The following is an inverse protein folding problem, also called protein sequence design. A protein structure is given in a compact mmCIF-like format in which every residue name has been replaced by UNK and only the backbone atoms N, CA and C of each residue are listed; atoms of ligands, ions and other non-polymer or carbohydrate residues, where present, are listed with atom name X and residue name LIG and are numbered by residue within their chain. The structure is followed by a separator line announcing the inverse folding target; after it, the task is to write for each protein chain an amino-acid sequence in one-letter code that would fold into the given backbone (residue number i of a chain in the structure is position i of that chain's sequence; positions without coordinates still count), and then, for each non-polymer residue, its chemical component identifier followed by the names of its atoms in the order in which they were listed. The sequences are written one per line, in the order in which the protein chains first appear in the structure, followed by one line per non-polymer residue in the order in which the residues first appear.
data_IF_249246754630
#
_entry.id   IF_249246754630
#
_cell.length_a   1.000
_cell.length_b   1.000
_cell.length_c   1.000
_cell.angle_alpha   90.00
_cell.angle_beta   90.00
_cell.angle_gamma   90.00
#
_symmetry.space_group_name_H-M   'P 1'
#
loop_
_entity.id
_entity.type
_entity.pdbx_description
1 polymer ?
#
# COMPACT_ATOMS: atom_id res chain seq x y z
N UNK A 1 -2.76 12.12 23.63
CA UNK A 1 -4.30 13.14 22.93
C UNK A 1 -3.96 14.28 24.04
N UNK A 2 -4.97 15.65 23.77
CA UNK A 2 -5.08 16.73 24.18
C UNK A 2 -6.19 16.76 25.05
N UNK A 3 -6.75 17.44 25.97
CA UNK A 3 -7.83 17.84 26.17
C UNK A 3 -8.38 17.58 27.71
N UNK A 4 -9.39 17.92 28.32
CA UNK A 4 -10.26 17.22 29.12
C UNK A 4 -11.46 16.60 28.94
N UNK A 5 -11.70 15.44 29.90
CA UNK A 5 -12.72 14.71 30.08
C UNK A 5 -13.37 14.53 31.25
N UNK A 6 -14.90 14.43 31.30
CA UNK A 6 -14.92 14.40 33.00
C UNK A 6 -16.36 13.47 32.59
N UNK A 7 -16.73 12.92 34.04
CA UNK A 7 -17.67 11.99 33.65
C UNK A 7 -19.20 12.39 33.63
N UNK A 8 -19.58 11.43 32.63
CA UNK A 8 -20.90 12.10 32.25
C UNK A 8 -20.51 12.44 30.45
N UNK A 9 -19.46 13.06 30.13
CA UNK A 9 -19.05 13.63 29.06
C UNK A 9 -20.11 13.06 27.98
N UNK A 10 -20.24 13.28 26.76
CA UNK A 10 -20.66 12.24 25.21
C UNK A 10 -19.53 12.45 24.87
N UNK A 11 -18.74 11.34 24.46
CA UNK A 11 -17.60 10.98 23.47
C UNK A 11 -18.30 9.84 22.44
N UNK A 12 -17.14 10.33 21.21
CA UNK A 12 -17.67 9.70 19.97
C UNK A 12 -16.67 9.08 19.46
N UNK A 13 -16.39 7.30 19.27
CA UNK A 13 -15.52 6.99 18.87
C UNK A 13 -15.36 7.28 17.33
N UNK A 14 -13.64 7.00 16.89
CA UNK A 14 -13.66 7.58 15.46
C UNK A 14 -12.90 6.06 15.12
N UNK A 15 -13.01 5.96 14.10
CA UNK A 15 -13.64 5.94 12.92
C UNK A 15 -15.22 5.36 12.51
N UNK A 16 -15.65 4.39 13.75
CA UNK A 16 -16.94 3.82 14.13
C UNK A 16 -18.05 4.96 13.70
N UNK A 17 -18.24 6.42 14.91
CA UNK A 17 -19.12 7.52 14.65
C UNK A 17 -20.14 6.75 15.91
N UNK A 18 -19.74 6.11 16.79
CA UNK A 18 -20.82 5.53 17.52
C UNK A 18 -20.50 6.57 18.52
N UNK A 19 -21.31 6.95 19.23
CA UNK A 19 -21.55 7.66 20.71
C UNK A 19 -21.79 6.56 22.08
N UNK A 20 -21.36 7.70 22.96
CA UNK A 20 -21.51 6.92 24.42
C UNK A 20 -21.31 8.01 25.31
N UNK A 21 -21.79 8.06 26.67
CA UNK A 21 -21.05 8.57 27.92
C UNK A 21 -19.86 8.01 28.78
N UNK A 22 -19.43 8.97 29.16
CA UNK A 22 -18.05 8.37 30.04
C UNK A 22 -18.89 7.81 31.48
N UNK A 23 -18.52 6.95 31.93
CA UNK A 23 -19.55 5.99 32.75
C UNK A 23 -18.73 6.41 34.04
N UNK A 24 -17.14 6.28 33.95
CA UNK A 24 -16.19 6.27 35.16
C UNK A 24 -14.93 6.74 34.36
N UNK A 25 -13.83 6.95 35.09
CA UNK A 25 -12.63 7.62 34.63
C UNK A 25 -11.78 6.89 36.13
N UNK A 26 -10.79 6.36 35.73
CA UNK A 26 -10.38 5.00 36.85
C UNK A 26 -8.27 5.60 36.45
N UNK A 27 -7.87 5.76 37.94
CA UNK A 27 -6.43 5.79 37.53
C UNK A 27 -5.53 4.80 39.02
N UNK A 28 -4.85 4.28 38.52
CA UNK A 28 -4.22 3.31 40.23
C UNK A 28 -4.46 3.69 41.39
N UNK A 29 -4.76 5.32 41.48
CA UNK A 29 -4.65 5.66 42.81
C UNK A 29 -6.76 5.51 42.95
N UNK A 30 -7.64 5.41 41.96
CA UNK A 30 -8.58 5.40 42.35
C UNK A 30 -9.69 6.13 41.16
N UNK A 31 -10.57 6.50 41.36
CA UNK A 31 -11.30 6.95 40.58
C UNK A 31 -11.77 8.26 40.40
N UNK A 32 -11.50 9.27 39.28
CA UNK A 32 -11.52 11.21 39.08
C UNK A 32 -12.85 11.33 38.26
N UNK A 33 -13.48 12.63 39.08
CA UNK A 33 -14.27 13.01 37.81
C UNK A 33 -14.33 13.84 36.69
N UNK A 34 -12.64 13.92 37.30
CA UNK A 34 -11.83 14.64 36.00
C UNK A 34 -10.42 14.38 35.55
N UNK A 35 -10.64 14.00 34.11
CA UNK A 35 -8.99 14.08 33.71
C UNK A 35 -8.48 15.05 32.65
N UNK A 36 -7.01 15.01 32.71
CA UNK A 36 -6.09 16.13 31.36
C UNK A 36 -5.42 15.36 30.80
N UNK A 37 -4.32 15.69 29.83
CA UNK A 37 -3.30 15.50 29.04
C UNK A 37 -2.57 15.69 30.01
N UNK A 38 -1.69 14.63 30.28
CA UNK A 38 -1.23 13.83 29.51
C UNK A 38 -1.64 12.76 30.47
N UNK A 39 -2.42 12.84 31.53
CA UNK A 39 -2.49 11.75 32.63
C UNK A 39 -3.06 10.49 31.56
N UNK A 40 -1.92 9.16 32.46
CA UNK A 40 -2.97 7.88 31.80
C UNK A 40 -3.68 7.60 32.67
N UNK A 41 -4.84 7.04 31.90
CA UNK A 41 -6.35 6.75 32.64
C UNK A 41 -6.83 5.60 32.20
N UNK A 42 -7.36 4.96 32.70
CA UNK A 42 -8.62 4.45 31.93
C UNK A 42 -10.54 4.75 31.89
N UNK A 43 -10.98 4.75 30.78
CA UNK A 43 -12.21 5.24 30.66
C UNK A 43 -13.09 4.13 30.60
N UNK A 44 -14.18 3.70 31.41
CA UNK A 44 -15.11 3.05 31.10
C UNK A 44 -16.29 3.73 30.07
N UNK A 45 -17.51 3.67 29.35
CA UNK A 45 -18.12 3.73 28.95
C UNK A 45 -19.80 3.02 29.30
N UNK A 46 -20.69 4.10 28.53
CA UNK A 46 -22.10 3.61 29.90
C UNK A 46 -22.44 2.30 28.41
N UNK A 47 -22.73 2.72 27.00
CA UNK A 47 -22.71 1.88 26.12
C UNK A 47 -21.40 0.83 25.58
N UNK A 48 -21.57 -0.23 25.47
CA UNK A 48 -20.33 -1.00 25.09
C UNK A 48 -19.98 -1.07 23.56
N UNK A 49 -18.79 -0.24 22.94
CA UNK A 49 -18.09 -0.13 21.78
C UNK A 49 -16.84 -0.64 21.65
N UNK A 50 -16.34 -0.83 20.69
CA UNK A 50 -15.63 -1.78 20.06
C UNK A 50 -14.41 -0.58 19.75
N UNK A 51 -13.22 -0.47 20.57
CA UNK A 51 -12.26 0.56 20.28
C UNK A 51 -11.15 -0.26 20.18
N UNK A 52 -10.06 -0.16 19.03
CA UNK A 52 -9.67 -0.47 18.81
C UNK A 52 -7.55 0.33 18.96
N UNK A 53 -6.38 -0.29 19.10
CA UNK A 53 -5.53 0.55 19.08
C UNK A 53 -5.23 1.32 17.84
N UNK A 54 -5.15 2.35 17.62
CA UNK A 54 -5.02 3.71 16.74
C UNK A 54 -6.23 4.42 16.03
N UNK A 55 -7.40 3.61 17.02
CA UNK A 55 -8.77 4.34 17.33
C UNK A 55 -8.72 5.79 18.12
N UNK A 56 -9.55 6.62 17.85
CA UNK A 56 -9.52 7.74 19.00
C UNK A 56 -11.09 7.82 19.71
N UNK A 57 -11.12 8.12 20.65
CA UNK A 57 -12.43 8.73 21.62
C UNK A 57 -12.40 10.44 21.90
N UNK A 58 -13.20 11.04 20.90
CA UNK A 58 -13.18 12.69 20.68
C UNK A 58 -14.51 13.07 20.99
N UNK A 59 -14.73 14.37 21.40
CA UNK A 59 -16.23 15.05 21.75
C UNK A 59 -16.48 15.13 20.51
N UNK A 60 -17.77 14.96 20.21
CA UNK A 60 -18.74 15.23 19.05
C UNK A 60 -18.56 16.41 18.37
N UNK A 61 -18.45 17.45 19.07
CA UNK A 61 -17.93 18.78 18.64
C UNK A 61 -16.98 19.32 17.97
N UNK A 62 -15.89 18.26 18.49
CA UNK A 62 -14.74 18.57 18.35
C UNK A 62 -13.60 17.86 17.89
N UNK A 63 -14.08 16.84 16.42
CA UNK A 63 -13.71 16.04 15.64
C UNK A 63 -12.39 16.38 14.64
N UNK A 64 -11.53 15.95 15.01
CA UNK A 64 -10.21 15.97 14.30
C UNK A 64 -10.17 15.84 12.31
N UNK A 65 -9.35 15.71 11.77
CA UNK A 65 -9.43 16.05 10.76
C UNK A 65 -9.17 14.27 10.39
N UNK A 66 -9.99 13.82 9.71
CA UNK A 66 -9.79 12.53 8.70
C UNK A 66 -9.32 11.93 7.61
N UNK A 67 -8.07 12.21 7.30
CA UNK A 67 -7.44 11.96 5.85
C UNK A 67 -6.69 11.31 5.68
N UNK A 68 -6.35 10.69 4.30
CA UNK A 68 -5.25 9.88 3.93
C UNK A 68 -4.18 10.86 3.82
N UNK A 69 -4.55 12.30 3.11
CA UNK A 69 -3.67 12.67 1.93
C UNK A 69 -3.64 14.16 3.64
N UNK A 70 -2.28 14.51 3.39
CA UNK A 70 -1.76 15.58 4.33
C UNK A 70 -0.22 15.80 3.83
N UNK A 71 -0.44 17.43 4.40
CA UNK A 71 0.80 17.91 4.12
C UNK A 71 1.42 18.54 5.22
N UNK A 72 3.08 18.12 5.58
CA UNK A 72 3.80 18.36 6.38
C UNK A 72 5.19 19.08 6.45
N UNK A 73 5.74 19.55 7.73
CA UNK A 73 6.73 19.94 7.09
C UNK A 73 7.85 18.66 7.79
N UNK A 74 8.72 18.17 7.25
CA UNK A 74 9.41 17.04 7.64
C UNK A 74 11.11 17.26 7.57
N UNK A 75 11.51 16.52 8.74
CA UNK A 75 12.89 16.87 8.73
C UNK A 75 13.83 15.28 8.43
N UNK A 76 14.27 15.33 7.48
CA UNK A 76 14.99 13.89 7.03
C UNK A 76 15.76 13.23 8.09
N UNK A 77 16.05 12.50 8.78
CA UNK A 77 17.05 11.67 10.22
C UNK A 77 18.22 10.35 9.55
N UNK A 78 17.79 10.24 8.31
CA UNK A 78 18.62 9.17 8.34
C UNK A 78 19.51 9.91 7.22
N UNK A 79 20.83 8.90 7.25
CA UNK A 79 21.91 9.22 6.33
C UNK A 79 21.70 8.78 4.74
N UNK A 80 20.46 8.04 4.45
CA UNK A 80 20.15 7.75 3.38
C UNK A 80 19.09 8.58 2.94
N UNK A 81 19.31 8.99 1.57
CA UNK A 81 19.08 9.78 0.78
C UNK A 81 17.13 9.38 1.11
N UNK A 82 16.29 10.51 0.65
CA UNK A 82 14.84 10.15 0.87
C UNK A 82 14.43 9.48 -0.54
N UNK A 83 13.86 7.93 -1.00
CA UNK A 83 13.37 7.23 -1.79
C UNK A 83 11.96 7.66 -2.41
N UNK A 84 11.79 8.38 -3.70
CA UNK A 84 10.52 9.14 -3.46
C UNK A 84 9.52 7.79 -3.86
N UNK A 85 9.78 6.84 -4.67
CA UNK A 85 8.80 5.44 -4.42
C UNK A 85 8.77 4.79 -3.48
N UNK A 86 9.66 5.09 -2.45
CA UNK A 86 9.46 3.91 -0.85
C UNK A 86 8.44 4.44 -0.35
N UNK A 87 7.78 3.59 0.32
CA UNK A 87 7.06 3.27 1.14
C UNK A 87 7.12 3.29 2.86
N UNK A 88 7.27 3.97 3.57
CA UNK A 88 7.40 4.08 4.99
C UNK A 88 6.62 3.95 5.54
N UNK A 89 6.80 3.20 6.61
CA UNK A 89 5.58 3.09 8.16
C UNK A 89 5.61 4.56 8.73
N UNK A 90 4.40 5.39 8.64
CA UNK A 90 3.97 6.29 9.56
C UNK A 90 3.52 5.90 10.73
N UNK A 91 4.14 6.58 12.02
CA UNK A 91 3.22 6.57 13.31
C UNK A 91 2.93 7.78 14.34
N UNK A 92 1.62 7.95 14.73
CA UNK A 92 1.22 8.87 14.72
C UNK A 92 0.22 8.53 15.55
N UNK A 93 0.53 9.39 16.84
CA UNK A 93 0.17 8.91 17.84
C UNK A 93 0.13 7.51 18.38
N UNK A 94 -1.01 6.53 18.47
CA UNK A 94 -1.05 5.02 18.94
C UNK A 94 -1.40 4.33 17.25
N UNK A 95 -1.49 5.52 16.22
CA UNK A 95 -1.70 4.87 14.43
C UNK A 95 -0.50 4.63 14.10
N UNK A 96 -0.39 3.24 13.52
CA UNK A 96 0.58 2.37 12.38
C UNK A 96 0.02 2.50 11.58
N UNK A 97 0.67 2.95 10.20
CA UNK A 97 0.06 2.72 8.75
C UNK A 97 1.69 3.15 7.84
N UNK A 98 1.10 2.42 6.57
CA UNK A 98 2.02 2.75 5.45
C UNK A 98 1.88 3.92 4.89
N UNK A 99 2.51 4.85 4.24
CA UNK A 99 2.83 5.99 3.69
C UNK A 99 4.18 6.10 2.98
N UNK A 100 3.22 7.25 1.79
CA UNK A 100 4.60 7.62 0.47
C UNK A 100 4.44 9.17 0.91
N UNK A 101 4.99 9.89 0.04
CA UNK A 101 5.39 11.00 -0.25
C UNK A 101 5.60 11.33 -1.95
N UNK A 102 4.04 12.34 -1.59
CA UNK A 102 3.44 12.61 -3.03
C UNK A 102 4.55 13.24 -3.47
N UNK A 103 4.57 14.45 -3.27
CA UNK A 103 5.81 15.36 -3.35
C UNK A 103 6.46 16.04 -2.88
N UNK A 104 7.08 16.85 -3.03
CA UNK A 104 8.05 17.64 -2.02
C UNK A 104 7.54 19.02 -2.65
N UNK A 105 7.12 20.14 -1.71
CA UNK A 105 6.22 21.26 -2.58
C UNK A 105 8.10 22.13 -2.47
N UNK A 106 9.00 22.24 -1.73
CA UNK A 106 10.27 22.67 -1.56
C UNK A 106 11.20 22.35 0.02
N UNK A 107 12.30 22.70 -0.43
CA UNK A 107 13.36 22.53 1.07
C UNK A 107 13.44 23.91 1.52
N UNK A 108 13.39 24.07 3.26
CA UNK A 108 14.20 25.42 2.88
C UNK A 108 15.66 25.00 3.62
N UNK A 109 16.49 26.29 3.60
CA UNK A 109 17.97 26.32 3.87
C UNK A 109 17.52 26.83 5.59
N UNK A 110 17.91 26.55 6.35
CA UNK A 110 18.21 26.42 7.78
C UNK A 110 18.72 27.78 7.94
N UNK A 111 19.55 28.37 6.99
CA UNK A 111 20.39 29.37 7.60
C UNK A 111 20.10 31.00 7.03
N UNK A 112 19.55 30.54 5.75
CA UNK A 112 18.85 31.71 5.07
C UNK A 112 17.11 31.80 4.87
N UNK A 113 16.83 30.61 5.28
CA UNK A 113 14.83 30.67 5.12
C UNK A 113 15.13 30.68 3.91
N UNK A 114 15.49 29.93 3.02
CA UNK A 114 15.24 30.25 1.39
C UNK A 114 14.69 29.33 0.81
N UNK A 115 13.54 28.83 0.27
CA UNK A 115 12.94 27.67 -0.42
C UNK A 115 13.73 27.55 -1.40
N UNK A 116 13.75 26.09 -1.86
CA UNK A 116 14.03 25.47 -3.56
C UNK A 116 13.31 24.31 -3.47
N UNK A 117 13.27 24.31 -4.59
CA UNK A 117 12.57 22.67 -5.55
C UNK A 117 13.79 22.05 -5.47
N UNK A 118 13.25 20.80 -4.82
CA UNK A 118 13.78 19.47 -5.01
C UNK A 118 13.15 18.70 -4.91
N UNK A 119 13.31 17.08 -5.24
CA UNK A 119 13.10 15.74 -5.23
C UNK A 119 13.10 14.73 -4.54
N UNK A 120 14.13 14.95 -3.73
CA UNK A 120 14.62 14.32 -2.70
C UNK A 120 15.21 15.23 -1.50
N UNK A 121 15.12 14.26 0.24
CA UNK A 121 15.95 15.05 0.64
C UNK A 121 17.12 14.25 1.60
N UNK A 122 17.86 14.55 1.87
CA UNK A 122 19.24 14.46 2.66
C UNK A 122 19.52 14.77 4.46
N UNK A 123 20.29 13.98 4.80
CA UNK A 123 20.34 13.94 6.54
C UNK A 123 20.23 15.65 6.78
N UNK A 124 19.58 16.02 7.78
CA UNK A 124 19.49 17.34 8.38
C UNK A 124 18.61 18.35 7.51
N UNK A 125 18.07 17.84 6.10
CA UNK A 125 17.56 18.53 5.19
C UNK A 125 15.90 18.97 5.97
N UNK A 126 14.98 19.65 5.67
CA UNK A 126 14.00 20.78 6.48
C UNK A 126 12.95 20.48 5.15
N UNK A 127 12.05 20.01 4.81
CA UNK A 127 11.38 20.08 3.44
C UNK A 127 9.37 20.23 4.05
N UNK A 128 8.73 21.03 3.32
CA UNK A 128 7.05 21.18 3.14
C UNK A 128 6.90 19.88 1.89
N UNK A 129 6.26 18.47 2.45
CA UNK A 129 6.02 17.65 1.25
C UNK A 129 4.33 17.11 1.81
N UNK A 130 3.58 16.72 0.94
CA UNK A 130 2.60 16.17 0.64
C UNK A 130 2.53 14.84 0.76
N UNK A 131 1.68 13.56 1.56
CA UNK A 131 1.93 12.43 1.96
C UNK A 131 0.36 11.57 1.62
N UNK A 132 0.45 10.33 1.91
CA UNK A 132 -0.39 9.99 0.95
C UNK A 132 -0.38 8.40 1.99
N UNK A 133 -1.42 8.15 2.86
CA UNK A 133 -1.49 7.13 3.92
C UNK A 133 -2.08 5.95 3.20
N UNK A 134 -2.58 4.56 3.58
CA UNK A 134 -2.63 3.46 3.27
C UNK A 134 -4.44 3.67 3.58
N UNK A 135 -4.34 4.05 5.49
CA UNK A 135 -5.50 4.37 6.00
C UNK A 135 -5.25 5.42 6.12
N UNK A 136 -6.80 6.21 7.19
CA UNK A 136 -6.70 7.38 7.08
C UNK A 136 -6.09 7.89 8.35
N UNK A 137 -5.57 8.66 9.14
CA UNK A 137 -5.16 9.63 10.04
C UNK A 137 -6.00 10.44 10.89
N UNK A 138 -6.25 10.46 12.04
CA UNK A 138 -6.78 11.22 12.72
C UNK A 138 -6.19 12.34 13.40
N UNK A 139 -6.23 13.26 12.77
CA UNK A 139 -4.94 14.44 12.94
C UNK A 139 -5.67 16.03 13.11
N UNK A 140 -5.17 16.88 14.23
CA UNK A 140 -5.24 18.40 14.22
C UNK A 140 -3.70 19.06 13.23
N UNK A 141 -3.54 20.11 13.18
CA UNK A 141 -2.55 20.87 12.67
C UNK A 141 -1.63 20.68 13.96
N UNK A 142 -0.39 20.71 13.72
CA UNK A 142 0.69 21.23 14.62
C UNK A 142 0.80 22.11 15.74
N UNK A 143 0.33 22.85 15.14
CA UNK A 143 0.31 24.12 15.78
C UNK A 143 -0.84 24.28 17.01
N UNK A 144 -2.12 23.62 16.06
CA UNK A 144 -3.47 23.76 17.39
C UNK A 144 -3.63 22.47 18.20
N UNK A 145 -2.21 21.34 17.76
CA UNK A 145 -2.04 20.01 19.06
C UNK A 145 -1.17 18.99 18.79
N UNK A 146 -0.20 19.60 19.16
CA UNK A 146 1.47 18.81 19.14
C UNK A 146 1.42 17.32 18.88
N UNK A 147 0.75 16.84 19.84
CA UNK A 147 0.70 15.11 19.93
C UNK A 147 0.21 14.53 18.98
N UNK A 148 -1.69 15.31 18.39
CA UNK A 148 -1.91 14.69 17.02
C UNK A 148 -1.27 15.53 15.56
N UNK A 149 -1.37 16.13 15.78
CA UNK A 149 -0.07 17.21 14.64
C UNK A 149 1.45 16.27 14.24
N UNK A 150 1.96 15.37 15.37
CA UNK A 150 3.38 15.27 15.09
C UNK A 150 3.52 13.63 14.58
N UNK A 151 4.36 13.10 13.87
CA UNK A 151 4.43 11.99 13.09
C UNK A 151 5.86 11.22 13.20
N UNK A 152 6.46 10.29 13.40
CA UNK A 152 7.88 9.76 12.68
C UNK A 152 7.40 8.87 11.64
N UNK A 153 8.22 9.03 10.77
CA UNK A 153 8.83 8.31 9.63
C UNK A 153 9.52 6.64 9.66
N UNK A 154 9.51 5.56 9.28
CA UNK A 154 10.08 4.53 10.08
C UNK A 154 10.25 3.97 8.61
N UNK A 155 11.72 3.44 8.29
CA UNK A 155 12.05 2.64 6.68
C UNK A 155 11.77 0.86 7.42
N UNK A 156 10.69 0.43 6.32
CA UNK A 156 10.15 -0.83 6.49
C UNK A 156 11.03 -1.86 6.57
N UNK A 157 12.06 -1.74 6.67
CA UNK A 157 13.53 -2.62 6.23
C UNK A 157 13.67 -2.48 7.32
N UNK A 158 15.00 -1.26 7.68
CA UNK A 158 15.93 -1.41 8.72
C UNK A 158 15.16 -0.94 10.40
N UNK A 159 13.93 -0.71 10.04
CA UNK A 159 13.02 -0.56 11.67
C UNK A 159 13.79 0.93 11.91
N UNK A 160 14.57 1.92 11.58
CA UNK A 160 15.06 2.79 12.19
C UNK A 160 14.32 3.77 11.75
N UNK A 161 13.96 5.21 12.69
CA UNK A 161 13.56 6.41 12.25
C UNK A 161 13.98 7.31 10.79
N UNK A 162 13.27 7.36 9.85
CA UNK A 162 13.74 8.24 8.59
C UNK A 162 13.94 9.56 8.91
N UNK A 163 12.74 9.62 9.44
CA UNK A 163 11.93 11.42 9.41
C UNK A 163 10.95 11.83 10.48
N UNK A 164 11.51 13.33 10.94
CA UNK A 164 9.78 13.21 12.04
C UNK A 164 9.00 14.04 11.17
N UNK A 165 8.03 14.38 11.47
CA UNK A 165 6.87 15.27 10.74
C UNK A 165 6.25 16.21 11.85
N UNK A 166 5.47 17.14 11.17
CA UNK A 166 4.33 18.02 11.58
C UNK A 166 3.80 18.66 11.11
N UNK A 167 2.39 18.02 11.23
CA UNK A 167 1.32 18.36 10.42
C UNK A 167 0.52 19.52 9.75
N UNK A 168 0.78 19.85 8.79
CA UNK A 168 -0.15 21.11 8.55
C UNK A 168 -1.56 21.24 8.36
N UNK A 169 -1.42 20.70 7.82
CA UNK A 169 -3.13 20.73 6.98
C UNK A 169 -3.40 20.03 6.15
N UNK A 170 -4.87 18.45 5.96
CA UNK A 170 -5.31 18.11 5.28
C UNK A 170 -5.41 19.00 3.20
N UNK A 171 -4.86 17.65 2.78
CA UNK A 171 -4.76 18.43 1.66
C UNK A 171 -5.86 17.47 0.49
N UNK A 172 -6.41 18.01 -0.59
CA UNK A 172 -7.65 17.56 -1.62
C UNK A 172 -6.89 16.22 -2.39
N UNK A 173 -7.79 15.50 -2.82
CA UNK A 173 -7.18 14.11 -4.02
C UNK A 173 -6.95 14.70 -4.97
N UNK A 174 -7.59 15.82 -5.64
CA UNK A 174 -7.12 16.99 -6.78
C UNK A 174 -6.12 17.69 -6.20
N UNK A 175 -5.14 17.79 -5.87
CA UNK A 175 -4.25 18.56 -5.37
C UNK A 175 -2.92 17.57 -5.22
N UNK A 176 -3.22 16.19 -5.16
CA UNK A 176 -1.77 15.12 -5.13
C UNK A 176 -1.42 15.17 -7.29
N UNK A 177 0.00 14.83 -6.80
CA UNK A 177 0.56 14.64 -8.05
C UNK A 177 0.00 13.43 -8.82
N UNK A 178 -0.78 12.57 -7.87
CA UNK A 178 -1.20 11.18 -8.52
C UNK A 178 -2.71 11.43 -9.18
N UNK A 179 -2.84 12.98 -8.91
CA UNK A 179 -4.34 13.27 -9.41
C UNK A 179 -4.65 13.55 -10.88
N UNK A 180 -5.60 12.70 -12.03
CA UNK A 180 -5.44 12.40 -12.94
C UNK A 180 -6.25 13.55 -13.48
N UNK A 181 -5.21 13.80 -14.50
CA UNK A 181 -5.26 15.18 -15.45
C UNK A 181 -5.94 14.75 -16.66
N UNK A 182 -6.54 15.92 -17.50
CA UNK A 182 -7.03 15.72 -18.82
C UNK A 182 -6.76 14.76 -19.81
N UNK A 183 -5.48 14.86 -19.59
CA UNK A 183 -4.44 13.93 -20.41
C UNK A 183 -4.26 12.58 -20.32
N UNK A 184 -3.99 12.39 -18.87
CA UNK A 184 -4.73 10.91 -18.42
C UNK A 184 -5.75 10.30 -19.08
N UNK A 185 -6.73 11.08 -18.92
CA UNK A 185 -7.98 10.70 -19.02
C UNK A 185 -8.18 10.18 -20.71
N UNK A 186 -7.43 11.19 -21.63
CA UNK A 186 -7.63 10.91 -22.88
C UNK A 186 -6.46 9.90 -23.19
N UNK A 187 -5.84 9.52 -21.94
CA UNK A 187 -4.86 8.03 -22.69
C UNK A 187 -5.96 6.88 -22.30
N UNK A 188 -6.86 7.05 -20.89
CA UNK A 188 -7.37 5.92 -20.14
C UNK A 188 -8.95 6.00 -21.60
N UNK A 189 -9.26 6.90 -22.51
CA UNK A 189 -10.61 6.65 -23.53
C UNK A 189 -9.68 6.01 -24.42
N UNK A 190 -8.13 6.22 -24.83
CA UNK A 190 -7.77 5.74 -26.03
C UNK A 190 -7.18 4.27 -25.70
N UNK A 191 -7.39 3.24 -24.13
CA UNK A 191 -7.19 2.18 -23.76
C UNK A 191 -5.95 1.93 -22.67
N UNK A 192 -5.15 2.94 -22.97
CA UNK A 192 -3.96 2.89 -22.59
C UNK A 192 -4.33 3.39 -20.52
N UNK A 193 -3.30 2.24 -19.88
CA UNK A 193 -3.15 2.03 -18.52
C UNK A 193 -2.40 3.22 -17.74
N UNK A 194 -3.06 3.50 -17.28
CA UNK A 194 -1.83 4.69 -16.29
C UNK A 194 -0.95 4.05 -15.34
N UNK A 195 -1.34 2.85 -14.92
CA UNK A 195 -0.76 2.04 -14.18
C UNK A 195 0.46 1.31 -15.28
N UNK A 196 1.65 1.62 -15.20
CA UNK A 196 3.09 0.88 -15.98
C UNK A 196 3.55 -0.49 -15.19
N UNK A 197 3.77 -1.08 -16.24
CA UNK A 197 4.41 -2.40 -16.04
C UNK A 197 5.17 -2.62 -14.83
N UNK A 198 5.97 -1.32 -14.61
CA UNK A 198 7.03 -1.49 -13.67
C UNK A 198 6.62 -1.44 -12.10
N UNK A 199 5.91 -0.21 -12.12
CA UNK A 199 4.69 -0.03 -10.95
C UNK A 199 4.19 -1.24 -10.59
N UNK A 200 3.75 -2.33 -11.08
CA UNK A 200 2.65 -3.15 -10.81
C UNK A 200 3.78 -4.12 -10.06
N UNK A 201 5.05 -4.39 -10.92
CA UNK A 201 6.31 -5.53 -10.60
C UNK A 201 6.29 -5.17 -9.57
N UNK A 202 6.92 -3.96 -8.64
CA UNK A 202 7.23 -3.04 -7.73
C UNK A 202 5.79 -3.94 -6.43
N UNK A 203 4.49 -3.13 -7.10
CA UNK A 203 3.72 -3.71 -6.49
C UNK A 203 3.30 -5.00 -5.70
N UNK A 204 3.32 -5.47 -7.01
CA UNK A 204 3.18 -7.22 -6.16
C UNK A 204 4.53 -7.99 -5.75
N UNK A 205 5.98 -7.32 -6.12
CA UNK A 205 6.76 -7.59 -5.62
C UNK A 205 7.85 -9.16 -6.02
N UNK A 206 7.33 -9.00 -7.77
CA UNK A 206 7.79 -10.19 -8.47
C UNK A 206 7.54 -9.63 -9.97
N UNK A 207 8.52 -10.18 -11.00
CA UNK A 207 8.83 -9.90 -12.38
C UNK A 207 7.49 -11.16 -12.84
N UNK A 208 6.80 -10.54 -14.22
CA UNK A 208 5.98 -11.61 -14.61
C UNK A 208 7.02 -13.04 -15.69
N UNK A 209 6.20 -13.90 -15.42
CA UNK A 209 6.77 -15.29 -16.24
C UNK A 209 5.52 -15.79 -16.85
N UNK A 210 6.41 -16.57 -18.10
CA UNK A 210 5.44 -17.17 -19.00
C UNK A 210 5.90 -18.61 -19.04
N UNK A 211 5.23 -19.47 -18.42
CA UNK A 211 5.40 -20.98 -18.69
C UNK A 211 4.50 -22.05 -19.28
N UNK A 212 4.92 -22.50 -20.40
CA UNK A 212 4.27 -23.65 -21.49
C UNK A 212 4.20 -24.74 -21.35
N UNK A 213 3.35 -25.49 -20.69
CA UNK A 213 3.19 -26.84 -20.21
C UNK A 213 2.84 -27.56 -21.69
N UNK A 214 3.73 -28.36 -22.50
CA UNK A 214 3.76 -28.71 -23.42
C UNK A 214 3.74 -30.39 -23.44
N UNK A 215 2.77 -31.26 -24.10
CA UNK A 215 2.68 -33.08 -24.18
C UNK A 215 1.63 -33.09 -24.52
N UNK A 216 1.62 -34.32 -24.81
CA UNK A 216 0.75 -35.12 -25.87
C UNK A 216 -0.46 -35.63 -24.70
N UNK A 217 -0.50 -35.56 -23.25
CA UNK A 217 -1.52 -35.98 -21.97
C UNK A 217 -2.11 -34.49 -21.29
N UNK A 218 -3.14 -34.12 -21.73
CA UNK A 218 -3.84 -33.46 -20.76
C UNK A 218 -4.04 -33.61 -19.32
N UNK A 219 -3.63 -34.60 -19.12
CA UNK A 219 -4.36 -35.08 -17.57
C UNK A 219 -2.70 -34.92 -16.80
N UNK A 220 -1.21 -35.09 -17.03
CA UNK A 220 -0.38 -35.21 -17.09
C UNK A 220 0.06 -33.61 -16.73
N UNK A 221 -0.10 -33.22 -18.32
CA UNK A 221 -0.07 -31.48 -18.34
C UNK A 221 -0.85 -30.69 -17.24
N UNK A 222 -1.83 -30.85 -16.89
CA UNK A 222 -3.00 -30.27 -15.75
C UNK A 222 -2.32 -30.94 -14.48
N UNK A 223 -1.72 -31.83 -14.40
CA UNK A 223 -1.26 -32.11 -13.09
C UNK A 223 0.37 -31.49 -12.94
N UNK A 224 0.90 -31.17 -13.66
CA UNK A 224 2.41 -30.77 -13.70
C UNK A 224 2.00 -28.88 -13.69
N UNK A 225 1.13 -28.44 -14.32
CA UNK A 225 0.70 -26.94 -14.18
C UNK A 225 0.12 -26.24 -12.70
N UNK A 226 -0.71 -27.57 -12.48
CA UNK A 226 -1.24 -27.31 -10.68
C UNK A 226 0.12 -27.58 -9.54
N UNK A 227 0.24 -28.34 -9.88
CA UNK A 227 1.91 -28.76 -9.14
C UNK A 227 2.97 -27.59 -8.56
N UNK A 228 2.93 -27.12 -10.17
CA UNK A 228 3.86 -25.99 -10.14
C UNK A 228 3.40 -24.48 -9.57
N UNK A 229 1.96 -24.23 -9.73
CA UNK A 229 1.53 -23.07 -9.49
C UNK A 229 1.24 -23.40 -7.81
N UNK A 230 0.93 -24.71 -7.11
CA UNK A 230 0.93 -24.50 -5.60
C UNK A 230 2.57 -24.52 -5.56
N UNK A 231 3.92 -24.95 -5.81
CA UNK A 231 4.86 -24.22 -5.63
C UNK A 231 5.75 -23.02 -5.56
N UNK A 232 4.64 -22.59 -6.53
CA UNK A 232 5.36 -21.36 -6.53
C UNK A 232 4.68 -20.11 -5.54
N UNK A 233 2.76 -20.57 -5.27
CA UNK A 233 2.47 -20.44 -4.04
C UNK A 233 2.93 -20.19 -2.99
N UNK A 234 3.60 -21.21 -2.22
CA UNK A 234 4.28 -21.70 -1.21
C UNK A 234 5.58 -21.11 -1.46
N UNK A 235 6.07 -20.85 -2.14
CA UNK A 235 7.47 -19.74 -2.25
C UNK A 235 6.93 -18.35 -2.36
N UNK A 236 6.00 -17.92 -2.09
CA UNK A 236 5.06 -16.54 -2.14
C UNK A 236 5.14 -15.89 -3.18
N UNK A 237 4.84 -16.44 -4.82
CA UNK A 237 4.36 -16.33 -5.92
C UNK A 237 3.36 -16.21 -5.99
N UNK A 238 2.75 -15.44 -6.37
CA UNK A 238 1.78 -15.17 -7.43
C UNK A 238 1.16 -15.87 -8.85
N UNK A 239 0.96 -16.87 -9.04
CA UNK A 239 0.62 -17.58 -10.39
C UNK A 239 -0.37 -18.02 -10.47
N UNK A 240 -0.52 -18.34 -11.86
CA UNK A 240 -2.01 -18.32 -12.15
C UNK A 240 -1.81 -19.45 -13.62
N UNK A 241 -2.87 -20.54 -13.05
CA UNK A 241 -2.79 -21.48 -14.29
C UNK A 241 -3.82 -21.18 -15.55
N UNK A 242 -3.81 -21.17 -16.92
CA UNK A 242 -4.14 -20.62 -18.04
C UNK A 242 -4.66 -22.29 -18.56
N UNK A 243 -5.85 -22.80 -18.84
CA UNK A 243 -6.28 -24.11 -19.47
C UNK A 243 -7.33 -23.60 -20.71
N UNK A 244 -6.52 -23.49 -21.68
CA UNK A 244 -7.44 -23.00 -22.93
C UNK A 244 -8.68 -24.31 -23.05
N UNK A 245 -9.41 -25.54 -22.31
CA UNK A 245 -9.92 -26.17 -22.46
C UNK A 245 -11.05 -25.37 -21.35
N UNK A 246 -10.51 -25.14 -20.17
CA UNK A 246 -11.32 -24.50 -19.32
C UNK A 246 -12.42 -23.33 -19.90
N UNK A 247 -10.89 -22.74 -20.81
CA UNK A 247 -11.47 -21.13 -21.35
C UNK A 247 -12.70 -21.54 -22.46
N UNK A 248 -12.63 -22.50 -22.83
CA UNK A 248 -13.53 -23.09 -24.32
C UNK A 248 -12.84 -22.34 -25.38
N UNK A 249 -12.00 -22.70 -24.97
CA UNK A 249 -10.62 -22.29 -26.08
C UNK A 249 -10.73 -23.31 -27.03
N UNK A 250 -11.57 -23.99 -27.73
CA UNK A 250 -11.23 -25.35 -28.82
C UNK A 250 -10.95 -24.99 -30.30
N UNK A 251 -9.84 -25.39 -30.38
CA UNK A 251 -9.36 -25.43 -31.72
C UNK A 251 -7.95 -24.03 -32.10
N UNK A 252 -7.64 -24.35 -33.07
CA UNK A 252 -6.29 -23.82 -33.95
C UNK A 252 -6.27 -22.25 -33.89
N UNK A 253 -7.70 -22.19 -34.19
CA UNK A 253 -8.05 -20.29 -34.77
C UNK A 253 -7.91 -19.35 -33.18
N UNK A 254 -8.16 -20.20 -32.69
CA UNK A 254 -8.15 -18.99 -30.93
C UNK A 254 -7.01 -19.37 -30.08
N UNK A 255 -5.86 -19.98 -30.78
CA UNK A 255 -4.55 -20.04 -30.26
C UNK A 255 -3.53 -18.77 -30.48
N UNK A 256 -4.02 -17.50 -30.93
CA UNK A 256 -3.59 -16.58 -31.18
C UNK A 256 -4.19 -15.55 -29.84
N UNK A 257 -5.47 -15.69 -29.97
CA UNK A 257 -6.05 -14.89 -28.46
C UNK A 257 -5.69 -15.20 -26.79
N UNK A 258 -5.30 -17.06 -27.31
CA UNK A 258 -5.07 -17.68 -26.08
C UNK A 258 -3.44 -17.02 -25.25
N UNK A 259 -2.92 -16.71 -26.30
CA UNK A 259 -1.78 -16.36 -26.13
C UNK A 259 -1.20 -14.81 -25.78
N UNK A 260 -2.11 -14.17 -26.24
CA UNK A 260 -2.49 -13.01 -26.53
C UNK A 260 -2.62 -12.58 -24.33
N UNK A 261 -3.44 -12.98 -24.37
CA UNK A 261 -4.50 -13.04 -22.91
C UNK A 261 -2.92 -13.59 -21.68
N UNK A 262 -2.12 -14.51 -22.32
CA UNK A 262 -0.99 -14.98 -21.05
C UNK A 262 0.30 -14.01 -21.80
N UNK A 263 0.26 -13.16 -22.61
CA UNK A 263 1.41 -11.89 -22.67
C UNK A 263 0.85 -10.99 -22.05
N UNK A 264 -0.60 -10.54 -21.69
CA UNK A 264 -1.08 -9.40 -21.35
C UNK A 264 -1.06 -9.46 -20.05
N UNK A 265 -1.54 -11.04 -18.92
CA UNK A 265 -1.32 -11.15 -17.89
C UNK A 265 0.14 -11.62 -17.44
N UNK A 266 0.99 -11.92 -18.18
CA UNK A 266 2.37 -11.99 -18.11
C UNK A 266 3.31 -10.52 -17.71
N UNK A 267 2.98 -9.83 -18.64
CA UNK A 267 2.99 -8.28 -18.74
C UNK A 267 2.75 -7.47 -17.37
N UNK A 268 1.96 -7.89 -16.84
CA UNK A 268 1.03 -6.96 -15.27
C UNK A 268 1.74 -7.66 -14.27
N UNK A 269 3.17 -8.24 -14.13
CA UNK A 269 3.78 -9.16 -13.07
C UNK A 269 3.03 -10.25 -13.00
N UNK A 270 2.40 -10.94 -13.51
CA UNK A 270 1.83 -12.60 -12.66
C UNK A 270 2.77 -13.26 -13.75
N UNK A 271 2.83 -14.49 -12.89
CA UNK A 271 3.50 -15.28 -13.24
C UNK A 271 2.10 -16.57 -13.87
N UNK A 272 2.24 -16.63 -14.94
CA UNK A 272 1.47 -17.05 -16.19
C UNK A 272 1.99 -18.39 -16.65
N UNK A 273 0.83 -19.82 -16.21
CA UNK A 273 1.24 -20.98 -16.91
C UNK A 273 0.19 -21.61 -17.70
N UNK A 274 0.14 -21.76 -18.78
CA UNK A 274 -0.01 -22.15 -19.74
C UNK A 274 -0.13 -23.49 -20.05
N UNK A 275 -1.19 -24.13 -20.37
CA UNK A 275 -1.38 -25.49 -20.68
C UNK A 275 -1.16 -25.31 -22.44
N UNK A 276 -0.55 -26.04 -22.80
CA UNK A 276 -0.55 -26.28 -24.55
C UNK A 276 -0.97 -27.71 -25.05
N UNK A 277 -2.53 -27.80 -25.30
CA UNK A 277 -2.94 -28.72 -25.91
C UNK A 277 -2.82 -29.69 -27.21
N UNK A 278 -1.89 -28.35 -28.10
CA UNK A 278 -1.91 -28.53 -29.66
C UNK A 278 -0.16 -28.32 -29.92
N UNK A 279 0.62 -27.87 -28.93
CA UNK A 279 2.12 -27.49 -29.46
C UNK A 279 2.55 -26.49 -30.19
N UNK A 280 1.56 -25.34 -30.08
CA UNK A 280 1.34 -24.42 -31.06
C UNK A 280 1.33 -22.84 -30.29
N UNK A 281 1.48 -22.85 -29.12
CA UNK A 281 1.81 -21.54 -28.62
C UNK A 281 3.10 -21.49 -28.80
N UNK A 282 3.66 -19.95 -29.34
CA UNK A 282 4.98 -19.91 -29.42
C UNK A 282 4.89 -18.31 -28.99
N UNK A 283 5.48 -18.12 -28.09
CA UNK A 283 5.52 -16.34 -27.46
C UNK A 283 7.32 -16.45 -27.05
N UNK A 284 7.34 -15.08 -27.84
CA UNK A 284 8.88 -14.90 -27.08
C UNK A 284 8.86 -14.83 -25.66
N UNK A 285 10.20 -15.42 -25.50
CA UNK A 285 10.90 -14.96 -23.74
C UNK A 285 10.00 -16.45 -23.13
N UNK A 286 8.87 -17.03 -23.63
CA UNK A 286 8.93 -17.78 -22.51
C UNK A 286 9.31 -19.29 -22.30
N UNK A 287 9.10 -19.63 -21.29
CA UNK A 287 9.77 -20.88 -20.19
C UNK A 287 8.80 -22.51 -21.00
N UNK A 288 9.26 -23.14 -22.15
CA UNK A 288 8.77 -23.90 -22.70
C UNK A 288 9.37 -25.14 -21.71
N UNK A 289 7.84 -25.93 -20.93
CA UNK A 289 8.25 -27.29 -20.41
C UNK A 289 7.58 -28.64 -21.43
N UNK A 290 8.43 -28.95 -21.70
CA UNK A 290 8.26 -30.53 -22.67
C UNK A 290 7.99 -31.54 -21.50
N UNK A 291 6.52 -32.03 -21.39
CA UNK A 291 6.35 -33.36 -20.93
C UNK A 291 6.50 -34.47 -21.12
N UNK A 292 7.87 -35.24 -21.73
CA UNK A 292 8.01 -36.81 -22.12
C UNK A 292 7.18 -37.37 -21.50
N UNK A 293 6.38 -38.99 -22.13
CA UNK A 293 6.18 -39.63 -21.28
C UNK A 293 5.89 -40.44 -20.10
N UNK A 294 7.29 -40.29 -19.48
CA UNK A 294 7.89 -40.60 -18.69
C UNK A 294 9.03 -39.71 -17.91
N UNK A 295 9.23 -38.55 -18.06
CA UNK A 295 10.16 -37.90 -17.59
C UNK A 295 9.93 -36.12 -17.73
N UNK A 296 9.57 -34.96 -16.91
CA UNK A 296 9.59 -33.72 -16.93
C UNK A 296 11.05 -33.13 -17.35
N UNK A 297 10.99 -32.48 -18.86
CA UNK A 297 12.51 -32.29 -18.83
C UNK A 297 11.68 -30.56 -18.96
N UNK A 298 13.03 -29.68 -18.54
CA UNK A 298 13.24 -28.45 -19.17
C UNK A 298 13.87 -28.10 -20.42
N UNK A 299 13.03 -27.26 -22.06
CA UNK A 299 13.66 -27.56 -22.89
C UNK A 299 13.88 -26.04 -23.34
N UNK A 300 15.34 -25.81 -22.51
CA UNK A 300 16.00 -24.34 -23.20
C UNK A 300 15.96 -24.18 -24.41
N UNK A 301 15.41 -23.26 -24.92
CA UNK A 301 15.12 -22.60 -26.67
C UNK A 301 16.31 -21.81 -26.67
N UNK A 302 16.51 -21.36 -25.77
CA UNK A 302 18.17 -20.41 -25.55
C UNK A 302 19.69 -20.91 -26.31
N UNK A 303 19.61 -21.91 -26.76
CA UNK A 303 20.83 -22.13 -27.20
C UNK A 303 20.89 -22.58 -28.98
N UNK A 304 20.72 -21.70 -29.57
CA UNK A 304 21.40 -21.39 -31.12
C UNK A 304 22.08 -20.12 -31.07
#
# INVERSE_FOLDING_TARGET
ASGIVRKGDEVMAIPSGKKSHVKSIVTYDGELDEAFSPQSITITLEDEIDLSRGEMLVHPDNIPHISRNFEAMLVWMDEKPMQRDQQYFIKQTTNTTRVHIDQIKYKVDVNTMEQSMAETMSLNEIARAVFVSNKPLFFDSYKQNKNCGSFILIDPITNNTSAVGMIIDEVNSSDLSSAVTEEDRKKTRDGISLVSDSERERLIGQAGKLFIIAGNNLSVQRECAYLLERRLFDTGHFAIVLDAQKLGIDGKSQTAAFAAIATELTRKGIITICIDLYGEITVDNAFTIAIAEDSIQPVDKNKD
#
